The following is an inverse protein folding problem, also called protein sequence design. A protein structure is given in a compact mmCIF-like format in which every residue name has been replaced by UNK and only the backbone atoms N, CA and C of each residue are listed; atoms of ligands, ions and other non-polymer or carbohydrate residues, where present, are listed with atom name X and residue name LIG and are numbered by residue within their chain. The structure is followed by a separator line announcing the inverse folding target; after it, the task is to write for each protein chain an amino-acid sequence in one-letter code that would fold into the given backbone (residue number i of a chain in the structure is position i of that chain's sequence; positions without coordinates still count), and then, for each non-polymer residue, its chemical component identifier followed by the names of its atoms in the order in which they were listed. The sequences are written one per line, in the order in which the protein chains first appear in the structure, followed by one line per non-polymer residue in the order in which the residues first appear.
data_IF_472346773501
#
_entry.id   IF_472346773501
#
_cell.length_a   1.000
_cell.length_b   1.000
_cell.length_c   1.000
_cell.angle_alpha   90.00
_cell.angle_beta   90.00
_cell.angle_gamma   90.00
#
_symmetry.space_group_name_H-M   'P 1'
#
loop_
_entity.id
_entity.type
_entity.pdbx_description
1 polymer ?
#
# COMPACT_ATOMS: atom_id res chain seq x y z
N UNK A 1 2.98 -38.99 20.70
CA UNK A 1 3.02 -38.74 20.11
C UNK A 1 3.34 -38.82 19.37
N UNK A 2 3.22 -38.45 19.08
CA UNK A 2 2.81 -38.45 18.00
C UNK A 2 2.68 -37.92 17.50
N UNK A 3 2.92 -37.89 17.39
CA UNK A 3 2.60 -37.16 16.68
C UNK A 3 1.91 -36.64 16.77
N UNK A 4 2.19 -35.76 15.99
CA UNK A 4 2.24 -35.94 16.05
C UNK A 4 2.52 -35.43 14.91
N UNK A 5 2.33 -35.17 14.60
CA UNK A 5 2.52 -34.89 14.64
C UNK A 5 2.49 -33.95 13.36
N UNK A 6 2.81 -34.03 14.11
CA UNK A 6 2.53 -33.77 12.79
C UNK A 6 2.40 -32.53 12.69
N UNK A 7 2.60 -33.29 12.50
CA UNK A 7 2.17 -32.38 12.21
C UNK A 7 2.51 -31.68 11.97
N UNK A 8 2.00 -32.24 12.10
CA UNK A 8 2.96 -31.66 11.18
C UNK A 8 2.79 -31.21 11.05
N UNK A 9 2.39 -31.08 11.10
CA UNK A 9 2.77 -30.74 10.12
C UNK A 9 2.36 -30.11 10.17
N UNK A 10 2.23 -29.70 10.19
CA UNK A 10 2.22 -29.76 9.48
C UNK A 10 2.30 -28.54 9.41
N UNK A 11 2.29 -29.34 9.07
CA UNK A 11 2.05 -28.65 8.54
C UNK A 11 2.33 -28.13 8.46
N UNK A 12 2.03 -27.58 8.75
CA UNK A 12 2.22 -27.57 7.78
C UNK A 12 2.20 -27.22 7.25
N UNK A 13 2.59 -27.35 7.96
CA UNK A 13 2.22 -26.70 7.11
C UNK A 13 1.87 -26.24 6.60
N UNK A 14 2.14 -26.38 6.81
CA UNK A 14 1.70 -25.62 5.99
C UNK A 14 1.93 -25.76 6.13
N UNK A 15 1.58 -25.59 5.97
CA UNK A 15 1.90 -24.81 5.75
C UNK A 15 2.05 -24.75 4.90
N UNK A 16 1.33 -24.75 5.34
CA UNK A 16 0.99 -24.77 4.63
C UNK A 16 1.02 -24.20 4.37
N UNK A 17 0.58 -23.94 4.72
CA UNK A 17 0.46 -23.85 4.36
C UNK A 17 0.21 -23.23 4.05
N UNK A 18 -0.01 -23.15 5.22
CA UNK A 18 -0.36 -23.22 4.16
C UNK A 18 -0.35 -22.30 4.16
N UNK A 19 -1.18 -21.84 4.76
CA UNK A 19 -1.09 -21.89 3.97
C UNK A 19 -0.60 -21.17 3.41
N UNK A 20 -1.15 -21.11 4.32
CA UNK A 20 -1.10 -21.08 3.58
C UNK A 20 -1.17 -20.83 3.07
N UNK A 21 -1.72 -21.29 3.03
CA UNK A 21 -1.17 -21.53 2.60
C UNK A 21 -1.10 -21.20 1.12
N UNK A 22 -0.75 -20.51 1.70
CA UNK A 22 -1.39 -20.93 0.92
C UNK A 22 -0.92 -21.83 -0.16
N UNK A 23 -1.15 -22.89 0.15
CA UNK A 23 -0.33 -23.16 -0.34
C UNK A 23 -0.69 -23.80 -1.39
N UNK A 24 -0.72 -23.59 -2.49
CA UNK A 24 -1.35 -24.39 -3.70
C UNK A 24 -0.21 -24.38 -4.65
N UNK A 25 -0.81 -24.86 -5.57
CA UNK A 25 0.09 -24.50 -6.96
C UNK A 25 -0.20 -23.66 -7.58
N UNK A 26 -1.01 -22.67 -7.22
CA UNK A 26 -1.55 -21.59 -7.97
C UNK A 26 -0.42 -20.79 -8.18
N UNK A 27 -0.08 -20.07 -9.12
CA UNK A 27 0.63 -19.41 -8.85
C UNK A 27 0.49 -18.11 -8.29
N UNK A 28 1.77 -17.24 -7.64
CA UNK A 28 1.51 -16.17 -6.64
C UNK A 28 0.92 -14.95 -6.83
N UNK A 29 0.35 -14.24 -6.91
CA UNK A 29 -0.80 -13.11 -7.36
C UNK A 29 0.66 -12.24 -7.32
N UNK A 30 0.57 -11.62 -8.31
CA UNK A 30 1.32 -10.18 -8.79
C UNK A 30 0.54 -9.12 -7.21
N UNK A 31 1.85 -8.75 -6.76
CA UNK A 31 1.45 -7.65 -5.83
C UNK A 31 2.49 -6.14 -6.32
N UNK A 32 2.21 -5.26 -5.95
CA UNK A 32 3.24 -3.87 -6.19
C UNK A 32 3.52 -3.27 -4.82
N UNK A 33 4.40 -2.83 -4.88
CA UNK A 33 4.75 -1.73 -3.89
C UNK A 33 4.39 -0.06 -3.85
N UNK A 34 3.87 0.18 -2.97
CA UNK A 34 2.99 1.53 -2.97
C UNK A 34 3.93 2.37 -1.78
N UNK A 35 5.00 3.31 -1.77
CA UNK A 35 5.49 3.95 -0.78
C UNK A 35 4.99 5.27 -0.87
N UNK A 36 4.91 5.96 0.30
CA UNK A 36 3.83 7.01 0.26
C UNK A 36 4.74 7.79 1.55
N UNK A 37 4.94 8.85 1.26
CA UNK A 37 5.69 9.90 2.02
C UNK A 37 4.65 11.44 2.05
N UNK A 38 5.23 12.18 2.85
CA UNK A 38 4.71 13.48 2.86
C UNK A 38 5.83 14.47 3.11
N UNK A 39 5.75 15.88 2.75
CA UNK A 39 6.46 16.79 2.99
C UNK A 39 6.34 17.29 4.40
N UNK A 40 6.50 18.57 5.17
CA UNK A 40 6.43 19.25 6.24
C UNK A 40 4.86 19.93 5.88
N UNK A 41 4.12 20.08 6.69
CA UNK A 41 2.77 20.51 6.83
C UNK A 41 1.42 19.75 6.52
N UNK A 42 1.76 18.05 6.94
CA UNK A 42 0.48 17.57 6.57
C UNK A 42 1.29 16.08 6.91
N UNK A 43 0.16 15.19 6.40
CA UNK A 43 0.64 13.91 6.46
C UNK A 43 -0.84 13.10 5.73
N UNK A 44 -0.74 12.07 5.46
CA UNK A 44 -1.46 11.22 4.76
C UNK A 44 -2.19 9.80 5.51
N UNK A 45 -3.39 10.08 6.27
CA UNK A 45 -3.84 8.97 6.96
C UNK A 45 -4.30 8.47 6.18
N UNK A 46 -4.54 8.33 4.74
CA UNK A 46 -5.19 6.51 4.19
C UNK A 46 -4.37 7.10 2.76
N UNK A 47 -3.42 5.62 3.02
CA UNK A 47 -3.70 4.63 3.61
C UNK A 47 -2.83 4.38 4.61
N UNK A 48 -1.99 5.63 4.76
CA UNK A 48 -0.70 5.67 5.61
C UNK A 48 0.16 6.17 4.98
N UNK A 49 1.79 6.66 5.54
CA UNK A 49 3.01 6.49 5.19
C UNK A 49 3.96 5.28 5.39
N UNK A 50 4.64 5.58 4.64
CA UNK A 50 6.08 4.13 4.64
C UNK A 50 5.12 3.36 3.57
N UNK A 51 5.70 1.44 3.50
CA UNK A 51 5.68 0.90 2.26
C UNK A 51 4.39 -0.12 2.22
N UNK A 52 3.46 -0.24 1.66
CA UNK A 52 2.51 -1.04 1.39
C UNK A 52 2.66 -1.78 -0.15
N UNK A 53 1.89 -3.22 0.30
CA UNK A 53 1.76 -4.24 -0.76
C UNK A 53 0.38 -4.21 -1.38
N UNK A 54 -0.24 -4.23 -2.59
CA UNK A 54 -1.22 -4.20 -2.99
C UNK A 54 -1.15 -5.48 -3.98
N UNK A 55 -2.72 -5.49 -4.57
CA UNK A 55 -2.60 -6.64 -5.25
C UNK A 55 -2.51 -5.87 -7.31
N UNK A 56 -2.14 -6.39 -7.83
CA UNK A 56 -2.24 -5.83 -9.77
C UNK A 56 -3.87 -5.83 -9.34
N UNK A 57 -3.96 -4.35 -10.10
CA UNK A 57 -5.13 -4.25 -10.73
C UNK A 57 -5.89 -3.13 -9.09
N UNK A 58 -5.88 -3.34 -8.20
CA UNK A 58 -6.08 -2.87 -6.84
C UNK A 58 -6.43 -0.86 -6.63
N UNK A 59 -7.31 -0.55 -6.75
CA UNK A 59 -7.86 0.41 -6.92
C UNK A 59 -7.43 0.99 -5.35
N UNK A 60 -6.50 1.77 -5.25
CA UNK A 60 -6.40 2.63 -3.80
C UNK A 60 -6.19 3.98 -3.52
N UNK A 61 -7.13 4.26 -2.46
CA UNK A 61 -7.98 5.43 -1.71
C UNK A 61 -6.55 6.28 -1.26
N UNK A 62 -6.25 7.56 -1.78
CA UNK A 62 -4.97 8.15 -1.30
C UNK A 62 -6.02 9.84 -0.32
N UNK A 63 -5.48 9.67 0.77
CA UNK A 63 -6.42 11.19 1.63
C UNK A 63 -4.90 11.50 2.06
N UNK A 64 -4.59 12.98 1.69
CA UNK A 64 -3.65 13.63 2.62
C UNK A 64 -4.30 14.61 3.17
N UNK A 65 -3.72 15.00 4.48
CA UNK A 65 -4.76 16.03 5.15
C UNK A 65 -3.48 17.23 5.70
N UNK A 66 -3.57 18.46 5.36
CA UNK A 66 -2.77 19.28 5.68
C UNK A 66 -2.81 19.52 7.37
N UNK A 67 -1.74 20.65 8.12
CA UNK A 67 -1.85 20.43 9.51
C UNK A 67 -2.21 21.94 9.23
N UNK A 68 -3.00 22.65 10.77
CA UNK A 68 -3.26 23.67 10.43
C UNK A 68 -2.35 24.89 9.93
N UNK A 69 -2.64 26.29 8.85
CA UNK A 69 -1.69 26.77 8.77
C UNK A 69 -1.49 26.53 7.30
N UNK A 70 -1.10 25.18 6.50
CA UNK A 70 -1.01 24.52 5.61
C UNK A 70 -1.97 23.88 4.59
N UNK A 71 -1.42 23.59 3.56
CA UNK A 71 -2.76 23.59 2.51
C UNK A 71 -2.32 22.17 1.71
N UNK A 72 -2.98 21.52 1.09
CA UNK A 72 -2.39 20.19 0.37
C UNK A 72 -1.77 20.72 -1.05
N UNK A 73 -0.66 20.79 -1.76
CA UNK A 73 -0.91 21.37 -3.30
C UNK A 73 -0.92 20.09 -4.09
N UNK A 74 0.08 19.09 -3.99
CA UNK A 74 -0.18 17.86 -5.06
C UNK A 74 0.46 16.51 -4.44
N UNK A 75 0.15 15.79 -5.68
CA UNK A 75 1.38 14.53 -5.58
C UNK A 75 1.96 14.51 -6.03
N UNK A 76 3.18 13.98 -6.04
CA UNK A 76 4.51 13.97 -6.99
C UNK A 76 4.82 12.84 -6.43
N UNK A 77 6.63 12.39 -7.82
CA UNK A 77 6.68 10.96 -8.33
C UNK A 77 6.19 10.36 -9.00
N UNK A 78 6.26 8.76 -8.87
CA UNK A 78 5.37 8.19 -10.19
C UNK A 78 3.74 8.47 -9.65
N UNK A 79 3.52 9.27 -10.98
CA UNK A 79 1.71 9.24 -10.24
C UNK A 79 1.10 9.02 -11.47
N UNK A 80 2.22 8.13 -13.05
CA UNK A 80 0.67 8.49 -13.90
C UNK A 80 -0.56 8.05 -13.54
N UNK A 81 -0.84 6.81 -12.55
CA UNK A 81 -1.77 6.06 -12.43
C UNK A 81 -2.58 6.76 -11.26
N UNK A 82 -2.25 8.50 -10.28
CA UNK A 82 -3.28 8.89 -9.63
C UNK A 82 -4.32 9.64 -10.68
N UNK A 83 -5.12 9.11 -10.10
CA UNK A 83 -6.35 10.26 -10.93
C UNK A 83 -6.21 11.17 -11.20
N UNK A 84 -6.26 12.58 -10.24
CA UNK A 84 -5.98 13.35 -9.97
C UNK A 84 -5.00 13.99 -9.04
N UNK A 85 -3.55 14.61 -9.66
CA UNK A 85 -2.70 14.56 -8.71
C UNK A 85 -2.41 16.11 -7.83
N UNK A 86 -3.65 16.74 -8.02
CA UNK A 86 -4.29 17.92 -7.39
C UNK A 86 -5.09 18.07 -6.58
N UNK A 87 -5.89 16.94 -6.51
CA UNK A 87 -6.81 16.37 -5.10
C UNK A 87 -6.04 15.45 -4.10
N UNK A 88 -6.61 16.25 -2.65
CA UNK A 88 -5.66 15.47 -1.49
C UNK A 88 -6.29 14.15 -1.17
N UNK A 89 -7.62 14.35 -1.79
CA UNK A 89 -8.15 12.66 -1.97
C UNK A 89 -8.34 12.20 -3.31
N UNK A 90 -7.50 11.13 -3.73
CA UNK A 90 -7.73 10.56 -4.96
C UNK A 90 -7.66 8.98 -5.02
N UNK A 91 -7.43 8.62 -6.22
CA UNK A 91 -7.01 7.14 -6.10
C UNK A 91 -5.62 6.97 -7.25
N UNK A 92 -5.11 5.81 -7.10
CA UNK A 92 -4.38 5.08 -7.42
C UNK A 92 -4.55 3.75 -7.84
N UNK A 93 -4.01 3.61 -9.16
CA UNK A 93 -4.44 2.12 -9.79
C UNK A 93 -3.04 1.37 -9.56
N UNK A 94 -2.84 0.59 -9.18
CA UNK A 94 -1.94 -0.90 -8.52
C UNK A 94 -1.58 -1.51 -9.73
N UNK A 95 -0.71 -1.14 -10.44
CA UNK A 95 0.12 -2.12 -12.05
C UNK A 95 1.49 -2.12 -12.10
N UNK A 96 1.93 -1.53 -10.91
CA UNK A 96 3.61 -1.07 -11.41
C UNK A 96 3.84 -0.85 -9.48
N UNK A 97 4.79 -0.92 -9.57
CA UNK A 97 5.56 -0.02 -8.03
C UNK A 97 5.90 1.26 -8.58
N UNK A 98 5.47 1.78 -7.02
CA UNK A 98 5.07 3.60 -7.34
C UNK A 98 5.51 3.94 -5.86
N UNK A 99 6.32 4.98 -6.04
CA UNK A 99 6.87 6.11 -4.89
C UNK A 99 5.87 7.65 -5.17
N UNK A 100 5.18 7.80 -4.09
CA UNK A 100 4.26 9.13 -3.81
C UNK A 100 4.18 10.03 -2.93
N UNK A 101 4.51 10.74 -3.19
CA UNK A 101 4.77 12.26 -1.85
C UNK A 101 3.61 13.20 -2.31
N UNK A 102 2.66 13.52 -0.92
CA UNK A 102 2.16 14.83 -0.39
C UNK A 102 2.68 15.62 -0.76
N UNK A 103 2.61 16.72 -1.30
CA UNK A 103 3.19 17.99 -1.02
C UNK A 103 2.61 18.67 -0.61
N UNK A 104 2.76 19.97 0.58
CA UNK A 104 1.74 20.92 1.66
C UNK A 104 2.64 21.81 1.39
N UNK A 105 2.30 23.42 1.61
CA UNK A 105 2.43 24.11 1.25
C UNK A 105 1.85 25.53 2.73
N UNK A 106 2.49 26.40 2.99
CA UNK A 106 2.13 27.50 3.83
C UNK A 106 0.58 27.83 3.25
N UNK A 107 -0.26 28.21 3.89
CA UNK A 107 -1.06 29.22 3.53
C UNK A 107 -1.11 30.28 3.19
N UNK A 108 0.29 31.24 3.65
CA UNK A 108 0.55 32.67 3.28
C UNK A 108 1.82 32.80 3.15
#
# INVERSE_FOLDING_TARGET
MTRKLMLVALIALVVCTGFGFKASCTAPATEWRLTISSTQGGCVPIPGEGIFWYDDGQAVVLSARPDPGYRFVNWTGKVRAINDVYKATTIILMNLDYTITANFAPLS
#
